data_IF_246570158561
#
_entry.id   IF_246570158561
#
_cell.length_a   1.000
_cell.length_b   1.000
_cell.length_c   1.000
_cell.angle_alpha   90.00
_cell.angle_beta   90.00
_cell.angle_gamma   90.00
#
_symmetry.space_group_name_H-M   'P 1'
#
loop_
_entity.id
_entity.type
_entity.pdbx_description
1 polymer ?
#
# COMPACT_ATOMS: atom_id res chain seq x y z
N UNK A 1 3.11 8.70 -17.45
CA UNK A 1 4.56 8.79 -17.22
C UNK A 1 4.28 10.05 -15.64
N UNK A 2 4.72 9.10 -14.33
CA UNK A 2 4.56 9.23 -13.19
C UNK A 2 4.91 7.92 -12.17
N UNK A 3 5.33 7.04 -12.71
CA UNK A 3 6.00 6.22 -12.09
C UNK A 3 7.11 6.05 -11.27
N UNK A 4 7.72 5.50 -10.14
CA UNK A 4 8.66 5.70 -9.38
C UNK A 4 9.00 4.39 -8.64
N UNK A 5 10.27 3.93 -8.78
CA UNK A 5 11.15 3.04 -7.96
C UNK A 5 11.68 3.62 -6.53
N UNK A 6 10.92 3.05 -5.50
CA UNK A 6 11.37 3.58 -4.34
C UNK A 6 11.35 2.33 -3.07
N UNK A 7 11.91 2.82 -2.37
CA UNK A 7 12.30 1.73 -0.84
C UNK A 7 11.63 2.65 0.03
N UNK A 8 10.47 1.77 0.97
CA UNK A 8 9.83 2.79 1.43
C UNK A 8 9.28 1.67 2.91
N UNK A 9 9.03 2.28 3.95
CA UNK A 9 8.38 1.66 5.33
C UNK A 9 7.20 1.74 5.44
N UNK A 10 6.08 0.85 5.75
CA UNK A 10 4.92 0.98 6.37
C UNK A 10 4.92 0.45 7.56
N UNK A 11 4.24 1.24 8.50
CA UNK A 11 4.16 1.07 10.09
C UNK A 11 2.94 0.66 10.31
N UNK A 12 2.54 -1.07 11.07
CA UNK A 12 1.37 -1.53 11.71
C UNK A 12 0.77 -0.94 12.90
N UNK A 13 -0.14 -2.30 13.18
CA UNK A 13 -0.22 -1.95 15.27
C UNK A 13 1.35 -2.19 15.77
N UNK A 14 1.09 -1.71 17.48
CA UNK A 14 2.04 -2.40 18.50
C UNK A 14 3.66 -2.57 17.43
N UNK A 15 3.71 -1.33 17.35
CA UNK A 15 5.71 -0.90 16.78
C UNK A 15 6.25 -1.68 15.46
N UNK A 16 5.35 -2.65 14.60
CA UNK A 16 5.60 -3.45 13.77
C UNK A 16 5.71 -2.54 12.56
N UNK A 17 6.72 -2.55 11.93
CA UNK A 17 7.00 -2.05 10.53
C UNK A 17 7.44 -3.54 9.57
N UNK A 18 7.29 -3.04 8.04
CA UNK A 18 8.06 -3.95 7.09
C UNK A 18 8.37 -2.57 6.06
N UNK A 19 9.24 -3.46 5.56
CA UNK A 19 10.25 -2.09 4.55
C UNK A 19 10.21 -2.76 3.40
N UNK A 20 9.67 -2.25 1.86
CA UNK A 20 9.67 -2.58 0.62
C UNK A 20 9.96 -2.16 -0.50
N UNK A 21 10.49 -2.74 -1.27
CA UNK A 21 10.81 -2.32 -2.83
C UNK A 21 9.60 -2.14 -3.61
N UNK A 22 9.14 -0.96 -4.70
CA UNK A 22 8.11 -0.77 -4.85
C UNK A 22 7.97 0.36 -6.30
N UNK A 23 7.76 -0.17 -7.39
CA UNK A 23 6.78 0.88 -8.39
C UNK A 23 5.92 1.70 -8.14
N UNK A 24 6.03 2.90 -7.78
CA UNK A 24 4.50 3.65 -7.16
C UNK A 24 4.24 4.68 -8.15
N UNK A 25 3.22 4.43 -8.72
CA UNK A 25 1.80 5.85 -9.15
C UNK A 25 2.38 7.12 -8.34
N UNK A 26 3.09 8.33 -8.59
CA UNK A 26 2.69 9.39 -7.72
C UNK A 26 1.27 10.02 -8.35
N UNK A 27 0.53 9.72 -9.19
CA UNK A 27 -0.97 10.27 -9.20
C UNK A 27 -1.89 9.62 -8.62
N UNK A 28 -1.58 8.35 -8.07
CA UNK A 28 -2.81 7.56 -7.51
C UNK A 28 -3.52 8.04 -6.54
N UNK A 29 -4.05 8.35 -6.31
CA UNK A 29 -5.49 8.94 -5.37
C UNK A 29 -5.66 7.49 -4.17
N UNK A 30 -5.72 6.32 -4.70
CA UNK A 30 -5.24 5.48 -2.87
C UNK A 30 -4.03 4.84 -3.60
N UNK A 31 -3.13 4.48 -2.02
CA UNK A 31 -1.97 3.67 -2.07
C UNK A 31 -2.43 2.55 -1.65
N UNK A 32 -2.33 1.22 -2.37
CA UNK A 32 -2.70 -0.25 -2.18
C UNK A 32 -1.15 -0.61 -1.74
N UNK A 33 -1.33 -1.73 -1.04
CA UNK A 33 -0.16 -2.51 -0.59
C UNK A 33 -0.75 -3.97 -0.91
N UNK A 34 0.17 -4.93 -0.78
CA UNK A 34 -0.28 -6.43 -0.81
C UNK A 34 -0.94 -7.08 0.81
N UNK A 35 -1.49 -7.77 0.39
CA UNK A 35 -2.68 -8.42 1.41
C UNK A 35 -1.74 -9.08 2.38
N UNK A 36 -0.73 -10.04 2.42
CA UNK A 36 0.14 -9.84 3.20
C UNK A 36 0.53 -9.41 3.82
N UNK A 37 1.36 -8.24 3.66
CA UNK A 37 1.57 -7.42 4.50
C UNK A 37 0.71 -6.32 5.44
N UNK A 38 -0.34 -6.30 4.97
CA UNK A 38 -1.42 -5.73 5.72
C UNK A 38 -1.68 -6.51 7.23
N UNK A 39 -2.01 -8.46 6.35
CA UNK A 39 -1.78 -9.36 7.87
C UNK A 39 -0.39 -9.32 8.65
N UNK A 40 0.85 -9.40 8.43
CA UNK A 40 1.78 -9.20 8.94
C UNK A 40 1.77 -8.01 9.78
N UNK A 41 1.70 -7.02 9.57
CA UNK A 41 1.72 -5.49 9.85
C UNK A 41 -0.11 -5.28 11.28
N UNK A 42 -0.72 -6.71 11.21
CA UNK A 42 -1.87 -6.76 12.12
C UNK A 42 -2.85 -5.62 11.71
N UNK A 43 -2.63 -4.70 9.95
CA UNK A 43 -3.98 -4.30 10.14
C UNK A 43 -5.59 -4.90 9.36
N UNK A 44 -6.34 -4.15 10.14
CA UNK A 44 -7.85 -4.54 9.74
C UNK A 44 -8.69 -3.30 8.81
N UNK A 45 -9.37 -4.23 8.02
CA UNK A 45 -9.71 -4.12 6.89
C UNK A 45 -11.07 -2.89 8.05
N UNK A 46 -11.58 -1.70 7.99
CA UNK A 46 -12.72 -1.03 8.45
C UNK A 46 -13.98 -1.40 7.82
N UNK A 47 -13.48 -1.30 6.13
CA UNK A 47 -14.59 -1.49 5.15
C UNK A 47 -14.28 -1.35 3.71
N UNK A 48 -15.35 -2.46 3.11
CA UNK A 48 -14.76 -2.69 1.20
C UNK A 48 -15.29 -1.92 0.65
N UNK A 49 -14.60 -0.94 0.15
CA UNK A 49 -15.11 -0.15 -1.27
C UNK A 49 -14.81 -0.51 -2.73
N UNK A 50 -15.73 -0.48 -3.76
CA UNK A 50 -15.43 -0.72 -5.16
C UNK A 50 -14.47 0.61 -5.30
N UNK A 51 -13.08 0.53 -6.16
CA UNK A 51 -12.52 1.46 -6.84
C UNK A 51 -12.75 1.27 -8.43
N UNK A 52 -12.62 2.45 -9.16
CA UNK A 52 -12.05 2.26 -10.35
C UNK A 52 -10.68 2.85 -10.63
N UNK A 53 -9.55 2.65 -11.37
CA UNK A 53 -8.72 2.42 -11.46
C UNK A 53 -8.02 2.94 -12.95
N UNK A 54 -7.62 4.21 -12.69
CA UNK A 54 -7.48 5.49 -14.07
C UNK A 54 -6.54 4.15 -15.05
N UNK A 55 -6.07 3.25 -14.52
CA UNK A 55 -5.18 2.55 -15.78
C UNK A 55 -6.19 1.35 -16.34
N UNK A 56 -7.53 1.37 -16.01
CA UNK A 56 -8.40 0.08 -16.99
C UNK A 56 -8.20 -1.23 -16.31
#
# INVERSE_FOLDING_TARGET
MGETWIRFKIYGIDGKSTELDAIVDTGATFTKIPLYVANELGLEAKYETKVELGDG
#
